data_IF_418878181702
#
_entry.id   IF_418878181702
#
_cell.length_a   1.000
_cell.length_b   1.000
_cell.length_c   1.000
_cell.angle_alpha   90.00
_cell.angle_beta   90.00
_cell.angle_gamma   90.00
#
_symmetry.space_group_name_H-M   'P 1'
#
loop_
_entity.id
_entity.type
_entity.pdbx_description
1 polymer ?
#
# COMPACT_ATOMS: atom_id res chain seq x y z
N UNK A 1 0.80 -4.21 50.96
CA UNK A 1 -0.18 -3.82 50.29
C UNK A 1 -0.02 -2.65 49.14
N UNK A 2 0.86 -1.75 49.37
CA UNK A 2 1.20 -0.95 48.11
C UNK A 2 2.58 -1.29 47.20
N UNK A 3 3.17 -2.54 47.36
CA UNK A 3 3.92 -2.50 46.14
C UNK A 3 3.44 -3.93 45.28
N UNK A 4 2.38 -4.68 45.89
CA UNK A 4 1.81 -4.97 45.08
C UNK A 4 0.60 -4.09 44.08
N UNK A 5 0.43 -3.22 44.24
CA UNK A 5 -0.46 -2.30 43.10
C UNK A 5 0.39 -1.56 42.35
N UNK A 6 1.35 -0.71 42.60
CA UNK A 6 2.38 -0.29 41.93
C UNK A 6 2.95 -1.32 40.74
N UNK A 7 3.22 -2.53 41.23
CA UNK A 7 3.82 -3.86 40.44
C UNK A 7 2.66 -3.83 39.16
N UNK A 8 0.89 -3.84 39.44
CA UNK A 8 0.22 -4.18 38.65
C UNK A 8 0.30 -3.09 37.61
N UNK A 9 0.43 -1.86 38.16
CA UNK A 9 0.37 0.18 37.49
C UNK A 9 1.48 -0.38 36.75
N UNK A 10 3.01 -0.92 36.82
CA UNK A 10 3.86 -0.71 35.95
C UNK A 10 3.72 -1.77 34.79
N UNK A 11 3.09 -3.23 34.79
CA UNK A 11 2.68 -3.68 33.99
C UNK A 11 1.59 -3.21 33.13
N UNK A 12 0.27 -2.89 33.50
CA UNK A 12 -0.49 -2.21 32.85
C UNK A 12 0.25 -0.74 32.19
N UNK A 13 0.99 -0.27 32.42
CA UNK A 13 1.53 0.61 31.57
C UNK A 13 2.78 0.40 30.31
N UNK A 14 3.49 -0.89 30.66
CA UNK A 14 4.19 -1.88 29.88
C UNK A 14 3.29 -2.44 28.58
N UNK A 15 2.08 -2.44 28.75
CA UNK A 15 1.33 -3.43 27.98
C UNK A 15 0.41 -2.81 27.04
N UNK A 16 -0.13 -1.75 27.97
CA UNK A 16 -0.62 -0.38 27.49
C UNK A 16 -0.10 0.09 25.76
N UNK A 17 1.15 -0.50 25.19
CA UNK A 17 1.96 0.24 23.89
C UNK A 17 2.06 -1.09 23.64
N UNK A 18 0.82 -2.55 23.72
CA UNK A 18 1.17 -3.41 22.61
C UNK A 18 -0.15 -3.31 21.53
N UNK A 19 -1.06 -1.98 21.73
CA UNK A 19 -1.85 -1.86 20.50
C UNK A 19 -1.31 -1.67 19.43
N UNK A 20 -1.33 -2.80 18.29
CA UNK A 20 -1.51 -3.66 17.79
C UNK A 20 -1.19 -2.57 16.45
N UNK A 21 -0.10 -2.29 15.77
CA UNK A 21 -0.12 -1.45 14.80
C UNK A 21 -0.81 -2.98 13.54
N UNK A 22 -1.87 -1.99 13.24
CA UNK A 22 -2.70 -2.81 12.51
C UNK A 22 -1.98 -3.03 10.80
N UNK A 23 -0.75 -3.99 10.81
CA UNK A 23 -0.53 -4.20 9.69
C UNK A 23 -1.26 -5.08 8.70
N UNK A 24 -1.55 -4.00 7.17
CA UNK A 24 -2.68 -4.58 6.68
C UNK A 24 -1.42 -5.61 6.28
N UNK A 25 -1.60 -6.94 5.74
CA UNK A 25 -0.96 -8.18 5.27
C UNK A 25 -1.66 -7.96 4.08
N UNK A 26 -1.40 -7.58 2.66
CA UNK A 26 -1.88 -8.31 1.59
C UNK A 26 -1.44 -8.23 0.66
N UNK A 27 -2.01 -9.43 -0.33
CA UNK A 27 -0.96 -10.31 -1.48
C UNK A 27 -1.44 -9.55 -2.50
N UNK A 28 -2.36 -9.08 -2.77
CA UNK A 28 -2.44 -8.17 -4.25
C UNK A 28 -3.56 -7.63 -3.60
N UNK A 29 -3.50 -5.98 -4.09
CA UNK A 29 -4.09 -4.76 -4.34
C UNK A 29 -5.02 -4.78 -5.21
N UNK A 30 -6.26 -4.55 -6.17
CA UNK A 30 -6.39 -4.60 -6.82
C UNK A 30 -8.00 -3.90 -7.13
N UNK A 31 -7.49 -2.68 -8.30
CA UNK A 31 -8.89 -1.96 -8.23
C UNK A 31 -10.38 -2.15 -9.00
N UNK A 32 -11.65 -2.01 -9.13
CA UNK A 32 -12.42 -2.94 -9.55
C UNK A 32 -12.27 -2.88 -10.94
N UNK A 33 -12.77 -4.07 -11.81
CA UNK A 33 -12.44 -4.22 -13.03
C UNK A 33 -13.19 -2.67 -14.00
N UNK A 34 -12.72 -2.20 -14.79
CA UNK A 34 -13.61 -1.14 -16.26
C UNK A 34 -13.80 -1.60 -16.80
N UNK A 35 -14.72 -1.20 -18.04
CA UNK A 35 -15.49 -1.72 -18.94
C UNK A 35 -14.42 -2.19 -20.18
N UNK A 36 -14.71 -3.45 -20.66
CA UNK A 36 -13.46 -3.29 -22.02
C UNK A 36 -13.33 -2.09 -22.63
N UNK A 37 -14.07 -1.07 -23.13
CA UNK A 37 -13.96 -0.17 -24.11
C UNK A 37 -12.93 0.94 -23.26
N UNK A 38 -13.50 1.07 -22.13
CA UNK A 38 -12.14 1.81 -21.46
C UNK A 38 -10.69 1.23 -21.30
N UNK A 39 -10.24 -0.03 -21.21
CA UNK A 39 -9.22 -0.63 -21.34
C UNK A 39 -8.27 -0.60 -22.35
N UNK A 40 -9.09 -0.74 -23.43
CA UNK A 40 -8.73 -0.68 -25.05
C UNK A 40 -7.61 0.68 -24.61
N UNK A 41 -8.32 2.01 -24.51
CA UNK A 41 -7.63 3.03 -24.82
C UNK A 41 -6.60 3.49 -23.24
N UNK A 42 -6.37 2.92 -22.59
CA UNK A 42 -5.71 3.40 -21.44
C UNK A 42 -4.21 2.69 -21.67
N UNK A 43 -3.38 3.26 -21.81
CA UNK A 43 -1.38 3.56 -21.86
C UNK A 43 -1.22 3.13 -20.30
N UNK A 44 -1.28 1.54 -20.34
CA UNK A 44 -0.65 0.74 -19.41
C UNK A 44 0.56 1.33 -19.18
N UNK A 45 1.36 0.67 -17.64
CA UNK A 45 2.51 0.90 -17.36
C UNK A 45 2.63 -0.44 -15.87
N UNK A 46 3.96 -0.95 -16.15
CA UNK A 46 4.22 -2.14 -15.75
C UNK A 46 5.95 -1.59 -14.79
N UNK A 47 5.95 -1.27 -13.63
CA UNK A 47 6.58 -1.08 -12.55
C UNK A 47 6.88 -2.01 -11.22
N UNK A 48 7.94 -1.62 -10.78
CA UNK A 48 8.28 -2.04 -9.60
C UNK A 48 9.06 -0.77 -8.51
N UNK A 49 8.48 -1.12 -7.48
CA UNK A 49 8.67 -0.51 -6.13
C UNK A 49 9.00 -1.34 -5.07
N UNK A 50 10.56 -1.32 -4.90
CA UNK A 50 11.40 -1.96 -3.44
C UNK A 50 11.36 -0.96 -1.72
N UNK A 51 11.35 -0.85 -0.88
CA UNK A 51 11.56 -0.45 -0.20
C UNK A 51 10.42 0.92 0.56
N UNK A 52 9.72 1.13 -0.80
CA UNK A 52 8.42 2.10 -0.59
C UNK A 52 7.54 1.37 0.10
N UNK A 53 6.54 2.55 1.02
CA UNK A 53 5.51 2.32 1.30
C UNK A 53 4.52 2.46 0.37
N UNK A 54 3.32 1.51 0.36
CA UNK A 54 2.10 1.67 -0.70
C UNK A 54 1.53 2.69 -0.45
N UNK A 55 1.72 3.81 0.03
CA UNK A 55 0.92 4.93 0.56
C UNK A 55 2.35 5.71 -0.31
N UNK A 56 3.34 6.12 -0.39
CA UNK A 56 4.38 6.40 -1.43
C UNK A 56 4.10 5.98 -2.67
N UNK A 57 4.14 5.38 -3.18
CA UNK A 57 4.08 4.87 -4.28
C UNK A 57 2.51 5.04 -4.75
N UNK A 58 1.35 5.07 -4.08
CA UNK A 58 0.01 5.63 -4.61
C UNK A 58 0.39 6.95 -4.93
N UNK A 59 1.33 7.47 -4.29
CA UNK A 59 1.66 9.29 -4.29
C UNK A 59 2.21 9.52 -5.47
N UNK A 60 3.20 8.84 -5.99
CA UNK A 60 4.52 8.90 -6.62
C UNK A 60 3.61 8.61 -8.17
N UNK A 61 3.04 7.76 -8.60
CA UNK A 61 1.85 7.66 -9.51
C UNK A 61 1.41 9.02 -10.27
N UNK A 62 0.68 9.71 -9.97
CA UNK A 62 0.13 10.66 -10.42
C UNK A 62 1.56 12.22 -10.78
N UNK A 63 2.69 12.11 -9.77
CA UNK A 63 3.71 12.94 -9.93
C UNK A 63 4.34 12.70 -10.99
N UNK A 64 4.60 11.50 -11.51
CA UNK A 64 5.23 11.01 -12.80
C UNK A 64 4.50 10.85 -14.19
N UNK A 65 3.66 11.24 -13.91
CA UNK A 65 2.31 11.51 -15.03
C UNK A 65 1.35 12.61 -15.01
N UNK A 66 2.06 13.86 -14.81
CA UNK A 66 1.13 15.15 -14.59
C UNK A 66 0.33 14.98 -15.58
N UNK A 67 0.38 14.40 -17.08
CA UNK A 67 -0.96 14.78 -17.96
C UNK A 67 -1.74 13.69 -17.64
N UNK A 68 -2.04 12.27 -17.21
CA UNK A 68 -2.72 11.48 -17.03
C UNK A 68 -4.54 12.33 -16.13
N UNK A 69 -5.21 11.83 -16.69
CA UNK A 69 -6.68 12.57 -15.63
C UNK A 69 -6.69 11.50 -14.94
N UNK A 70 -7.09 10.40 -14.62
CA UNK A 70 -7.14 9.23 -14.24
C UNK A 70 -5.92 8.39 -14.23
N UNK A 71 -5.94 7.64 -13.30
CA UNK A 71 -5.49 6.17 -13.18
C UNK A 71 -6.81 5.33 -13.03
N UNK A 72 -6.25 3.56 -13.52
CA UNK A 72 -7.73 2.67 -13.70
C UNK A 72 -6.30 1.50 -13.39
N UNK A 73 -7.09 0.60 -13.59
CA UNK A 73 -6.80 -0.93 -13.60
C UNK A 73 -5.67 -0.98 -12.56
N UNK A 74 -5.26 -0.40 -11.79
CA UNK A 74 -4.09 -0.43 -10.76
C UNK A 74 -4.56 -1.37 -10.08
N UNK A 75 -3.05 -2.66 -10.50
CA UNK A 75 -2.60 -3.68 -9.56
C UNK A 75 -1.80 -3.65 -8.96
N UNK A 76 -1.59 -3.91 -7.35
CA UNK A 76 -0.35 -3.67 -6.70
C UNK A 76 -0.18 -5.38 -6.30
N UNK A 77 1.02 -6.19 -6.48
CA UNK A 77 1.51 -7.39 -6.39
C UNK A 77 2.84 -7.14 -5.13
N UNK A 78 2.16 -7.94 -3.95
CA UNK A 78 3.61 -7.74 -2.90
C UNK A 78 4.47 -9.07 -3.42
N UNK A 79 5.86 -9.32 -3.72
CA UNK A 79 6.83 -10.00 -3.84
C UNK A 79 7.33 -9.96 -2.34
N UNK A 80 7.62 -11.24 -2.10
CA UNK A 80 8.06 -10.96 -0.89
C UNK A 80 9.51 -11.42 -0.96
N UNK A 81 10.38 -10.45 -0.66
CA UNK A 81 11.82 -10.50 -1.06
C UNK A 81 12.74 -10.61 0.33
N UNK A 82 12.33 -10.58 1.55
CA UNK A 82 12.63 -10.89 3.04
C UNK A 82 11.80 -10.67 4.29
N UNK A 83 12.32 -10.81 5.37
CA UNK A 83 11.78 -10.22 6.67
C UNK A 83 11.07 -8.43 7.06
N UNK A 84 12.16 -8.25 6.09
CA UNK A 84 12.54 -6.49 6.20
C UNK A 84 12.31 -5.89 5.17
N UNK A 85 12.06 -6.17 3.89
CA UNK A 85 12.07 -5.77 2.43
C UNK A 85 10.55 -6.56 1.70
N UNK A 86 9.59 -4.93 1.72
CA UNK A 86 8.76 -5.08 0.96
C UNK A 86 9.25 -4.75 -0.81
N UNK A 87 9.41 -5.53 -1.74
CA UNK A 87 8.82 -5.36 -3.06
C UNK A 87 7.98 -5.41 -3.65
N UNK A 88 7.07 -4.51 -4.71
CA UNK A 88 5.71 -4.44 -5.31
C UNK A 88 5.86 -4.36 -6.35
N UNK A 89 5.41 -5.33 -7.05
CA UNK A 89 5.07 -5.07 -8.83
C UNK A 89 3.59 -4.19 -9.15
N UNK A 90 3.58 -3.27 -10.42
CA UNK A 90 2.83 -2.49 -9.80
C UNK A 90 2.20 -2.86 -11.53
N UNK A 91 0.94 -2.89 -11.80
CA UNK A 91 -0.10 -2.62 -12.91
C UNK A 91 -0.49 -1.68 -13.43
N UNK A 92 -0.64 -0.65 -13.77
CA UNK A 92 -1.93 0.04 -14.19
C UNK A 92 -1.79 0.81 -15.11
N UNK A 93 -3.27 1.25 -15.45
CA UNK A 93 -3.25 2.20 -16.99
C UNK A 93 -3.70 3.67 -16.68
N UNK A 94 -3.11 4.90 -17.43
CA UNK A 94 -3.64 6.06 -17.52
C UNK A 94 -4.36 6.29 -18.40
N UNK A 95 -5.54 7.23 -17.89
CA UNK A 95 -6.20 7.55 -18.97
C UNK A 95 -5.29 9.18 -19.44
N UNK A 96 -5.06 9.03 -20.56
CA UNK A 96 -4.93 10.45 -20.59
C UNK A 96 -5.78 11.31 -21.87
N UNK A 97 -6.43 12.34 -20.93
CA UNK A 97 -7.21 13.55 -22.22
C UNK A 97 -5.92 14.02 -22.92
N UNK A 98 -6.57 13.88 -24.31
CA UNK A 98 -5.42 14.79 -25.68
C UNK A 98 -6.67 16.16 -25.38
#
# INVERSE_FOLDING_TARGET
MKLRVTALLLAYLAFSNCYSSTVFYFHNLRMNQIPPGVQQALYKQDEKACGDSVRNILLRIPQKNPSATHIRDLEILKKEDGLFSSCYRLHYGLEISH
#
